data_IF_691446775173
#
_entry.id   IF_691446775173
#
_cell.length_a   1.000
_cell.length_b   1.000
_cell.length_c   1.000
_cell.angle_alpha   90.00
_cell.angle_beta   90.00
_cell.angle_gamma   90.00
#
_symmetry.space_group_name_H-M   'P 1'
#
loop_
_entity.id
_entity.type
_entity.pdbx_description
1 polymer ?
#
# COMPACT_ATOMS: atom_id res chain seq x y z
N UNK A 1 -9.69 35.16 2.10
CA UNK A 1 -8.69 34.41 0.98
C UNK A 1 -7.67 33.40 1.70
N UNK A 2 -7.42 32.20 1.21
CA UNK A 2 -6.62 31.12 1.38
C UNK A 2 -5.15 30.96 0.30
N UNK A 3 -3.58 30.84 0.74
CA UNK A 3 -3.05 30.63 -0.45
C UNK A 3 -2.64 29.54 -0.04
N UNK A 4 -2.47 28.85 -1.24
CA UNK A 4 -2.28 27.39 -1.43
C UNK A 4 -0.72 27.29 -2.40
N UNK A 5 0.04 26.13 -2.33
CA UNK A 5 1.14 26.05 -2.91
C UNK A 5 1.09 25.09 -3.83
N UNK A 6 0.97 24.70 -4.92
CA UNK A 6 1.32 23.61 -5.93
C UNK A 6 2.28 23.51 -6.75
N UNK A 7 2.52 22.38 -6.80
CA UNK A 7 3.88 21.77 -7.04
C UNK A 7 4.12 21.09 -8.23
N UNK A 8 4.91 21.14 -9.18
CA UNK A 8 5.02 20.31 -10.37
C UNK A 8 6.30 20.57 -11.15
N UNK A 9 7.32 19.59 -11.80
CA UNK A 9 8.07 19.45 -12.79
C UNK A 9 7.80 20.71 -13.47
N UNK A 10 7.12 21.33 -14.31
CA UNK A 10 6.91 22.70 -15.18
C UNK A 10 6.21 23.87 -14.51
N UNK A 11 6.39 24.96 -14.73
CA UNK A 11 5.42 26.03 -14.40
C UNK A 11 4.06 25.99 -15.05
N UNK A 12 3.92 24.83 -16.12
CA UNK A 12 2.61 24.90 -17.01
C UNK A 12 2.09 24.28 -16.66
N UNK A 13 2.69 23.16 -16.21
CA UNK A 13 1.66 21.76 -15.34
C UNK A 13 1.77 22.41 -13.88
N UNK A 14 2.23 22.94 -13.16
CA UNK A 14 1.53 23.87 -11.82
C UNK A 14 0.46 24.71 -11.87
N UNK A 15 0.24 25.55 -13.33
CA UNK A 15 -0.43 25.99 -13.20
C UNK A 15 -1.54 25.47 -13.91
N UNK A 16 -1.55 24.42 -14.99
CA UNK A 16 -2.50 23.42 -15.32
C UNK A 16 -3.27 22.82 -13.56
N UNK A 17 -2.51 22.22 -13.08
CA UNK A 17 -2.94 22.13 -11.70
C UNK A 17 -4.08 22.65 -10.99
N UNK A 18 -3.44 24.06 -10.99
CA UNK A 18 -4.56 25.04 -9.98
C UNK A 18 -5.86 24.83 -10.96
N UNK A 19 -5.81 24.98 -12.33
CA UNK A 19 -6.82 24.92 -13.04
C UNK A 19 -7.87 23.66 -13.10
N UNK A 20 -7.58 23.02 -12.79
CA UNK A 20 -7.74 21.77 -12.76
C UNK A 20 -8.71 21.92 -11.39
N UNK A 21 -8.10 21.66 -10.29
CA UNK A 21 -8.63 21.84 -8.86
C UNK A 21 -9.35 22.94 -8.55
N UNK A 22 -9.07 24.37 -9.01
CA UNK A 22 -9.67 25.47 -8.66
C UNK A 22 -10.75 26.00 -9.86
N UNK A 23 -10.16 25.06 -11.01
CA UNK A 23 -11.07 26.33 -12.57
C UNK A 23 -10.37 27.58 -12.59
N UNK A 24 -11.08 28.68 -13.15
CA UNK A 24 -11.04 29.67 -13.13
C UNK A 24 -11.16 30.65 -12.25
N UNK A 25 -11.31 30.40 -10.76
CA UNK A 25 -11.87 30.80 -9.49
C UNK A 25 -10.72 31.07 -8.19
N UNK A 26 -9.56 31.77 -8.60
CA UNK A 26 -8.24 31.85 -7.94
C UNK A 26 -7.28 32.90 -8.74
N UNK A 27 -6.42 33.41 -8.00
CA UNK A 27 -6.13 34.32 -8.43
C UNK A 27 -4.16 34.01 -7.98
N UNK A 28 -3.45 33.81 -9.23
CA UNK A 28 -2.12 33.95 -9.01
C UNK A 28 -1.31 34.96 -8.56
N UNK A 29 -0.67 34.13 -7.20
CA UNK A 29 0.11 34.98 -6.27
C UNK A 29 1.64 35.37 -6.06
N UNK A 30 2.14 33.81 -6.62
CA UNK A 30 3.76 33.96 -7.06
C UNK A 30 3.81 32.64 -7.75
N UNK A 31 4.94 32.81 -8.78
CA UNK A 31 5.51 31.57 -9.32
C UNK A 31 6.68 31.65 -9.64
N UNK A 32 7.29 30.08 -8.33
CA UNK A 32 9.08 30.25 -8.41
C UNK A 32 9.27 29.16 -8.80
N UNK A 33 10.42 28.99 -9.61
CA UNK A 33 11.34 27.61 -9.78
C UNK A 33 12.62 27.02 -8.90
N UNK A 34 12.37 26.36 -8.00
CA UNK A 34 13.64 25.55 -7.50
C UNK A 34 14.44 25.00 -7.97
N UNK A 35 15.58 24.97 -7.86
CA UNK A 35 16.43 23.76 -7.97
C UNK A 35 17.31 22.69 -7.19
N UNK A 36 16.71 21.33 -7.50
CA UNK A 36 16.70 20.34 -6.62
C UNK A 36 18.27 20.41 -6.24
N UNK A 37 18.44 19.18 -5.19
CA UNK A 37 19.77 19.01 -4.36
C UNK A 37 20.82 18.53 -5.47
N UNK A 38 20.30 17.90 -6.49
CA UNK A 38 20.81 16.96 -7.85
C UNK A 38 21.60 18.14 -8.42
N UNK A 39 20.56 19.29 -8.91
CA UNK A 39 21.70 20.76 -9.64
C UNK A 39 21.34 20.38 -10.71
N UNK A 40 20.29 18.88 -11.51
CA UNK A 40 19.49 19.08 -12.79
C UNK A 40 18.53 18.66 -12.79
N UNK A 41 17.82 18.58 -11.42
CA UNK A 41 16.33 18.67 -11.57
C UNK A 41 15.58 20.00 -11.46
N UNK A 42 14.60 20.14 -11.68
CA UNK A 42 13.88 21.99 -11.11
C UNK A 42 12.50 21.49 -10.38
N UNK A 43 12.04 22.45 -9.50
CA UNK A 43 10.41 22.19 -9.45
C UNK A 43 9.82 23.53 -9.11
N UNK A 44 9.11 23.76 -9.94
CA UNK A 44 7.78 24.60 -10.07
C UNK A 44 6.86 24.63 -9.18
N UNK A 45 6.92 25.61 -8.21
CA UNK A 45 5.98 26.24 -7.13
C UNK A 45 5.23 27.45 -7.20
N UNK A 46 3.83 26.90 -7.66
CA UNK A 46 3.32 28.06 -7.73
C UNK A 46 2.00 28.50 -6.56
N UNK A 47 2.09 29.72 -6.01
CA UNK A 47 0.75 29.67 -4.88
C UNK A 47 -0.07 30.71 -5.75
N UNK A 48 -1.16 30.07 -5.75
CA UNK A 48 -2.69 30.38 -5.79
C UNK A 48 -3.28 30.91 -4.62
N UNK A 49 -4.12 32.33 -4.70
CA UNK A 49 -5.11 32.98 -3.48
C UNK A 49 -6.71 32.62 -3.93
N UNK A 50 -7.03 32.30 -3.18
CA UNK A 50 -8.37 30.86 -3.31
C UNK A 50 -9.51 31.76 -2.46
N UNK A 51 -10.98 31.66 -2.52
CA UNK A 51 -11.78 31.82 -0.99
C UNK A 51 -11.68 30.63 -0.18
N UNK A 52 -12.21 30.74 1.13
CA UNK A 52 -12.07 30.05 1.89
C UNK A 52 -13.25 28.91 1.81
N UNK A 53 -14.50 29.51 1.60
CA UNK A 53 -15.43 28.89 1.15
C UNK A 53 -15.29 27.93 0.12
N UNK A 54 -14.61 27.94 -0.85
CA UNK A 54 -14.56 27.22 -1.93
C UNK A 54 -13.41 26.01 -1.77
N UNK A 55 -12.71 26.81 -0.99
CA UNK A 55 -11.30 25.38 -0.65
C UNK A 55 -12.06 24.33 0.35
N UNK A 56 -12.82 24.93 0.98
CA UNK A 56 -13.54 23.75 2.24
C UNK A 56 -14.05 23.13 1.37
N UNK A 57 -15.31 23.48 0.46
CA UNK A 57 -16.41 22.75 -0.50
C UNK A 57 -15.65 21.84 -1.39
N UNK A 58 -14.26 21.95 -2.14
CA UNK A 58 -13.27 21.01 -2.86
C UNK A 58 -12.77 20.19 -1.97
N UNK A 59 -12.14 20.02 -0.69
CA UNK A 59 -11.55 19.13 -0.15
C UNK A 59 -12.75 18.24 0.55
N UNK A 60 -13.61 18.89 0.95
CA UNK A 60 -14.63 17.81 1.58
C UNK A 60 -15.45 17.13 0.26
N UNK A 61 -15.50 17.68 -0.81
CA UNK A 61 -15.91 17.09 -1.92
C UNK A 61 -14.96 15.26 -2.28
N UNK A 62 -13.49 16.33 -2.15
CA UNK A 62 -12.06 15.02 -2.54
C UNK A 62 -12.40 14.03 -1.49
N UNK A 63 -12.64 14.40 -0.17
CA UNK A 63 -13.38 13.04 1.34
C UNK A 63 -13.40 12.30 0.66
N UNK A 64 -14.31 12.59 -0.04
CA UNK A 64 -15.47 11.11 -0.47
C UNK A 64 -14.27 10.27 -1.93
N UNK A 65 -13.39 10.58 -2.05
CA UNK A 65 -12.50 9.74 -3.09
C UNK A 65 -11.48 9.00 -1.84
N UNK A 66 -10.81 9.64 -0.80
CA UNK A 66 -10.17 8.81 0.12
C UNK A 66 -10.71 8.03 1.07
N UNK A 67 -11.73 8.20 1.67
CA UNK A 67 -12.64 7.09 2.07
C UNK A 67 -12.87 6.12 1.15
N UNK A 68 -12.81 6.02 -0.34
CA UNK A 68 -13.06 5.05 -0.91
C UNK A 68 -11.75 3.97 -1.27
N UNK A 69 -10.80 5.09 -1.34
CA UNK A 69 -8.80 4.53 -1.54
C UNK A 69 -8.92 3.24 -0.26
N UNK A 70 -9.39 4.19 0.72
CA UNK A 70 -8.64 3.74 2.40
C UNK A 70 -9.99 2.11 2.47
N UNK A 71 -10.97 2.52 1.71
CA UNK A 71 -11.88 1.17 1.87
C UNK A 71 -11.34 -0.01 1.10
N UNK A 72 -10.85 0.42 -0.29
CA UNK A 72 -10.15 -0.86 -1.20
C UNK A 72 -8.79 -0.97 -0.47
N UNK A 73 -8.02 -0.44 0.14
CA UNK A 73 -7.00 -1.27 0.52
C UNK A 73 -7.59 -1.63 2.16
N UNK A 74 -8.37 -1.20 2.40
CA UNK A 74 -8.76 -2.25 3.93
C UNK A 74 -8.64 -3.46 3.56
N UNK A 75 -9.93 -3.69 2.78
CA UNK A 75 -10.28 -4.73 1.47
C UNK A 75 -9.30 -5.70 1.45
N UNK A 76 -8.35 -5.17 0.59
CA UNK A 76 -7.05 -6.28 0.15
C UNK A 76 -6.21 -6.72 1.14
N UNK A 77 -5.99 -5.55 2.44
CA UNK A 77 -5.32 -6.30 3.34
C UNK A 77 -6.23 -7.26 4.04
N UNK A 78 -7.60 -7.28 3.88
CA UNK A 78 -8.25 -8.14 4.77
C UNK A 78 -8.13 -9.87 3.88
N UNK A 79 -8.04 -9.81 2.53
CA UNK A 79 -7.96 -10.76 1.69
C UNK A 79 -6.49 -11.53 1.55
N UNK A 80 -5.07 -10.69 2.23
CA UNK A 80 -3.77 -10.77 2.09
C UNK A 80 -4.06 -11.66 3.34
N UNK A 81 -4.91 -10.97 4.34
CA UNK A 81 -4.98 -12.06 5.71
C UNK A 81 -5.12 -13.15 5.93
N UNK A 82 -5.72 -13.35 4.95
CA UNK A 82 -6.82 -14.58 4.76
C UNK A 82 -6.11 -15.38 3.81
N UNK A 83 -5.64 -15.24 3.00
CA UNK A 83 -4.69 -15.92 2.23
C UNK A 83 -3.36 -16.51 3.25
N UNK A 84 -2.78 -15.34 3.88
CA UNK A 84 -1.51 -15.82 4.62
C UNK A 84 -1.50 -16.86 6.08
N UNK A 85 -3.23 -16.62 6.36
CA UNK A 85 -4.05 -17.88 7.07
C UNK A 85 -3.91 -19.31 7.08
N UNK A 86 -4.82 -19.45 5.53
CA UNK A 86 -4.56 -20.50 4.84
C UNK A 86 -3.23 -21.32 4.48
N UNK A 87 -2.62 -20.36 3.83
CA UNK A 87 -1.17 -20.99 3.55
C UNK A 87 -0.44 -21.43 4.84
N UNK A 88 -0.92 -20.76 6.46
CA UNK A 88 0.07 -21.29 7.38
C UNK A 88 -1.14 -22.71 8.17
N UNK A 89 -1.83 -22.91 7.64
CA UNK A 89 -2.70 -23.48 8.13
C UNK A 89 -2.10 -25.33 7.49
N UNK A 90 -1.94 -25.16 5.94
CA UNK A 90 -1.46 -25.86 5.24
C UNK A 90 -0.32 -26.60 5.64
N UNK A 91 0.99 -25.39 5.79
CA UNK A 91 2.27 -25.69 6.28
C UNK A 91 1.83 -26.22 7.73
N UNK A 92 1.37 -26.34 8.93
CA UNK A 92 1.20 -26.47 9.68
C UNK A 92 0.52 -27.93 9.36
N UNK A 93 -0.51 -28.48 8.76
CA UNK A 93 -1.09 -29.59 8.67
C UNK A 93 -0.18 -30.75 8.02
N UNK A 94 1.13 -29.97 6.93
CA UNK A 94 1.86 -30.54 6.42
C UNK A 94 3.24 -30.84 7.13
N UNK A 95 3.45 -30.26 8.18
CA UNK A 95 4.00 -30.80 9.44
C UNK A 95 3.92 -31.80 10.00
N UNK A 96 2.47 -31.96 10.53
CA UNK A 96 1.69 -32.78 11.22
C UNK A 96 1.60 -33.80 10.31
N UNK A 97 1.55 -34.19 9.46
CA UNK A 97 1.49 -35.20 8.21
C UNK A 97 2.76 -36.13 8.78
N UNK A 98 3.60 -35.03 7.91
CA UNK A 98 5.41 -35.60 8.14
C UNK A 98 5.45 -36.20 9.31
N UNK A 99 5.19 -35.70 10.62
CA UNK A 99 5.16 -36.57 11.60
C UNK A 99 5.01 -37.70 12.12
N UNK A 100 3.84 -37.66 12.15
CA UNK A 100 3.33 -38.95 12.10
C UNK A 100 3.88 -39.88 11.45
N UNK A 101 3.88 -39.41 9.69
CA UNK A 101 4.65 -40.66 8.80
C UNK A 101 5.74 -41.09 9.15
N UNK A 102 6.75 -39.93 9.74
CA UNK A 102 8.14 -40.80 10.66
C UNK A 102 7.87 -41.27 12.23
N UNK A 103 7.09 -41.04 12.86
CA UNK A 103 7.05 -42.06 13.86
C UNK A 103 6.37 -43.49 13.72
N UNK A 104 5.08 -43.29 12.28
CA UNK A 104 4.64 -44.95 11.98
C UNK A 104 5.94 -45.75 11.38
N UNK A 105 7.00 -45.28 10.43
CA UNK A 105 8.12 -45.83 10.16
C UNK A 105 9.54 -46.21 10.86
N UNK A 106 9.65 -45.30 12.05
CA UNK A 106 10.50 -45.64 13.06
C UNK A 106 9.86 -46.56 14.34
N UNK A 107 8.11 -46.93 14.16
CA UNK A 107 7.77 -47.36 15.21
C UNK A 107 8.09 -49.34 14.26
N UNK A 108 7.36 -49.37 12.95
CA UNK A 108 7.89 -50.49 11.74
C UNK A 108 9.13 -51.04 11.43
N UNK A 109 10.34 -50.65 12.34
CA UNK A 109 11.39 -50.71 12.22
C UNK A 109 11.63 -51.17 13.10
N UNK A 110 11.50 -50.96 14.58
CA UNK A 110 11.87 -51.30 15.77
C UNK A 110 10.73 -52.63 15.89
N UNK A 111 9.57 -52.66 15.35
CA UNK A 111 8.76 -54.21 15.41
C UNK A 111 9.60 -55.41 14.48
N UNK A 112 10.10 -54.64 13.19
CA UNK A 112 10.86 -55.78 12.67
C UNK A 112 11.81 -56.24 13.33
N UNK A 113 12.84 -55.23 13.66
CA UNK A 113 13.92 -55.61 14.67
C UNK A 113 13.92 -56.41 15.70
N UNK A 114 12.54 -56.12 16.46
CA UNK A 114 12.44 -57.25 17.60
C UNK A 114 11.90 -58.57 16.88
N UNK A 115 11.70 -59.15 15.82
CA UNK A 115 11.42 -60.18 15.58
C UNK A 115 12.66 -60.75 14.83
N UNK A 116 13.81 -60.99 15.47
CA UNK A 116 14.99 -61.76 14.83
C UNK A 116 14.43 -63.54 15.33
N UNK A 117 14.45 -64.60 14.29
CA UNK A 117 13.66 -65.91 15.30
C UNK A 117 15.40 -66.24 16.03
N UNK A 118 14.69 -67.08 17.26
CA UNK A 118 15.95 -68.29 17.87
C UNK A 118 16.12 -68.92 16.60
N UNK A 119 17.21 -68.79 15.62
CA UNK A 119 17.12 -70.45 15.19
C UNK A 119 18.24 -71.24 15.94
N UNK A 120 17.55 -72.25 16.62
CA UNK A 120 18.50 -73.44 17.61
C UNK A 120 19.60 -74.46 16.77
#
# INVERSE_FOLDING_TARGET
MINVTLVASTPQEAYALSQEKYGNDFRLISARQIQLADRESTSCEITVSISRERFLQLNEAEDGGVAREEEMLMNELSLLRDQITEIKEDLQEGEIKQKYSQEAFENSQIERASVKPLIE
#
